data_IF_705889199486
#
_entry.id   IF_705889199486
#
_cell.length_a   1.000
_cell.length_b   1.000
_cell.length_c   1.000
_cell.angle_alpha   90.00
_cell.angle_beta   90.00
_cell.angle_gamma   90.00
#
_symmetry.space_group_name_H-M   'P 1'
#
loop_
_entity.id
_entity.type
_entity.pdbx_description
1 polymer ?
#
# COMPACT_ATOMS: atom_id res chain seq x y z
N UNK A 1 2.17 9.92 -1.80
CA UNK A 1 1.23 11.41 -2.28
C UNK A 1 0.67 11.82 -0.60
N UNK A 2 -0.17 11.23 0.10
CA UNK A 2 -1.10 11.24 1.24
C UNK A 2 -0.05 12.09 2.02
N UNK A 3 0.92 11.86 2.75
CA UNK A 3 1.56 12.87 3.60
C UNK A 3 2.45 14.48 3.24
N UNK A 4 2.35 14.19 2.03
CA UNK A 4 2.88 15.86 1.10
C UNK A 4 1.24 16.26 0.86
N UNK A 5 -0.08 15.96 0.72
CA UNK A 5 -0.96 16.86 0.31
C UNK A 5 -1.43 17.28 2.32
N UNK A 6 -1.23 16.21 2.89
CA UNK A 6 -1.61 17.22 4.42
C UNK A 6 -0.58 18.55 4.59
N UNK A 7 0.70 18.45 4.26
CA UNK A 7 1.15 19.37 4.18
C UNK A 7 1.08 20.70 2.99
N UNK A 8 0.96 20.42 1.47
CA UNK A 8 0.48 20.91 0.70
C UNK A 8 -0.26 21.95 1.07
N UNK A 9 -1.62 21.10 1.45
CA UNK A 9 -2.68 22.07 1.39
C UNK A 9 -3.04 21.76 2.69
N UNK A 10 -2.31 22.35 3.88
CA UNK A 10 -3.01 23.06 4.89
C UNK A 10 -1.56 24.26 5.60
N UNK A 11 -2.12 25.17 6.51
CA UNK A 11 -1.16 26.18 6.65
C UNK A 11 0.03 25.30 7.82
N UNK A 12 -0.32 24.33 8.59
CA UNK A 12 0.67 24.06 9.64
C UNK A 12 0.84 22.54 10.04
N UNK A 13 0.47 21.58 9.02
CA UNK A 13 0.75 20.39 9.01
C UNK A 13 2.53 19.98 8.76
N UNK A 14 3.33 19.52 9.65
CA UNK A 14 4.57 18.93 8.97
C UNK A 14 4.23 18.16 7.34
N UNK A 15 5.82 17.99 6.98
CA UNK A 15 5.68 17.50 5.99
C UNK A 15 6.78 16.35 6.68
N UNK A 16 6.26 14.82 6.42
CA UNK A 16 6.57 13.91 7.49
C UNK A 16 7.01 12.67 6.23
N UNK A 17 8.23 12.24 6.67
CA UNK A 17 8.70 10.96 5.54
C UNK A 17 7.72 9.52 6.35
N UNK A 18 7.61 8.34 5.63
CA UNK A 18 6.97 7.16 5.92
C UNK A 18 8.09 6.67 7.24
N UNK A 19 7.30 6.09 8.17
CA UNK A 19 7.89 5.18 9.20
C UNK A 19 7.55 3.75 9.32
N UNK A 20 8.23 2.62 10.16
CA UNK A 20 7.63 1.68 9.89
C UNK A 20 7.01 1.25 11.12
N UNK A 21 6.69 2.03 12.44
CA UNK A 21 6.13 1.78 13.36
C UNK A 21 5.61 2.89 13.85
N UNK A 22 3.83 2.62 14.30
CA UNK A 22 2.94 3.92 14.37
C UNK A 22 1.78 3.11 15.27
N UNK A 23 1.03 4.39 16.98
CA UNK A 23 0.49 3.50 17.44
C UNK A 23 -0.95 4.40 16.82
N UNK A 24 -1.75 3.33 16.82
CA UNK A 24 -3.20 4.35 16.73
C UNK A 24 -4.35 3.83 18.23
N UNK A 25 -4.70 5.44 18.89
CA UNK A 25 -4.80 6.70 18.15
C UNK A 25 -3.64 7.41 18.62
N UNK A 26 -3.00 8.26 17.77
CA UNK A 26 -1.60 8.87 17.80
C UNK A 26 -2.21 10.17 19.34
N UNK A 27 -1.09 10.21 19.75
CA UNK A 27 -0.86 11.68 20.52
C UNK A 27 -0.37 12.45 20.15
N UNK A 28 0.34 13.18 19.35
CA UNK A 28 0.66 14.37 18.70
C UNK A 28 0.30 14.48 17.22
N UNK A 29 0.52 15.87 17.00
CA UNK A 29 0.34 15.89 15.35
C UNK A 29 0.82 14.80 14.23
N UNK A 30 2.17 14.93 14.68
CA UNK A 30 3.02 13.57 14.05
C UNK A 30 2.68 12.59 13.90
N UNK A 31 2.14 11.85 15.06
CA UNK A 31 1.74 10.43 15.47
C UNK A 31 0.85 10.02 14.58
N UNK A 32 -0.48 10.91 14.65
CA UNK A 32 -1.35 10.78 14.70
C UNK A 32 -2.10 10.91 12.93
N UNK A 33 -0.49 11.93 12.28
CA UNK A 33 -0.30 11.72 10.58
C UNK A 33 -0.11 10.66 10.30
N UNK A 34 0.88 9.69 10.92
CA UNK A 34 1.13 8.57 10.49
C UNK A 34 0.14 7.52 10.78
N UNK A 35 -0.29 7.37 12.29
CA UNK A 35 -1.36 6.16 12.23
C UNK A 35 -2.24 6.68 11.27
N UNK A 36 -3.16 7.85 10.93
CA UNK A 36 -4.47 7.92 9.86
C UNK A 36 -3.46 7.61 8.73
N UNK A 37 -3.20 8.01 8.40
CA UNK A 37 -1.83 7.90 6.74
C UNK A 37 -1.64 6.15 6.60
N UNK A 38 -1.23 5.90 7.44
CA UNK A 38 -0.80 4.08 7.22
C UNK A 38 -2.03 3.35 7.69
N UNK A 39 -2.81 3.44 8.58
CA UNK A 39 -3.94 2.57 8.71
C UNK A 39 -5.00 2.82 8.29
N UNK A 40 -5.35 3.91 7.35
CA UNK A 40 -6.27 4.12 6.54
C UNK A 40 -5.60 3.43 5.17
N UNK A 41 -4.28 3.53 4.77
CA UNK A 41 -4.14 2.71 3.44
C UNK A 41 -4.30 1.39 3.52
N UNK A 42 -3.61 0.75 4.88
CA UNK A 42 -3.60 -0.53 5.18
C UNK A 42 -5.10 -0.79 5.19
N UNK A 43 -6.27 -0.59 5.70
CA UNK A 43 -7.59 -0.63 5.62
C UNK A 43 -8.37 -0.45 4.74
N UNK A 44 -8.57 0.17 4.07
CA UNK A 44 -8.84 0.51 2.28
C UNK A 44 -8.25 -0.80 1.77
N UNK A 45 -7.17 -1.23 1.75
CA UNK A 45 -6.21 -2.50 1.02
C UNK A 45 -7.28 -3.56 1.11
N UNK A 46 -7.57 -3.87 2.71
CA UNK A 46 -7.90 -5.08 3.11
C UNK A 46 -9.49 -4.92 3.07
N UNK A 47 -10.85 -3.89 3.38
CA UNK A 47 -11.40 -3.65 2.89
C UNK A 47 -11.83 -4.09 1.54
N UNK A 48 -11.24 -3.19 0.33
CA UNK A 48 -11.64 -4.45 -0.95
C UNK A 48 -11.42 -5.83 -1.28
N UNK A 49 -9.91 -6.47 -0.53
CA UNK A 49 -9.80 -8.01 -0.89
C UNK A 49 -10.71 -8.48 -0.10
N UNK A 50 -11.96 -7.73 0.78
CA UNK A 50 -12.42 -8.64 1.69
C UNK A 50 -13.87 -8.16 1.34
N UNK A 51 -14.01 -7.27 0.24
CA UNK A 51 -15.41 -7.17 -0.66
C UNK A 51 -15.13 -8.01 -1.71
N UNK A 52 -14.10 -8.17 -2.30
CA UNK A 52 -13.36 -9.13 -3.62
C UNK A 52 -13.69 -10.49 -2.97
N UNK A 53 -13.38 -11.17 -2.31
CA UNK A 53 -13.40 -12.44 -1.28
C UNK A 53 -15.25 -12.92 -0.68
N UNK A 54 -15.58 -12.12 -0.60
CA UNK A 54 -17.35 -12.09 -0.43
C UNK A 54 -18.19 -12.69 -1.66
N UNK A 55 -17.53 -12.09 -2.85
CA UNK A 55 -18.21 -12.26 -4.11
C UNK A 55 -17.70 -13.40 -5.22
N UNK A 56 -16.06 -13.72 -4.59
CA UNK A 56 -15.07 -14.73 -5.27
C UNK A 56 -14.72 -16.02 -4.41
N UNK A 57 -14.22 -17.23 -4.97
CA UNK A 57 -13.56 -17.87 -4.38
C UNK A 57 -12.40 -17.60 -4.81
N UNK A 58 -11.10 -18.09 -4.14
CA UNK A 58 -9.83 -18.32 -4.87
C UNK A 58 -9.46 -17.33 -5.10
N UNK A 59 -8.94 -15.99 -4.72
CA UNK A 59 -8.75 -14.68 -5.29
C UNK A 59 -7.58 -14.47 -4.63
N UNK A 60 -6.92 -14.68 -5.73
CA UNK A 60 -5.03 -14.37 -5.75
C UNK A 60 -4.90 -13.07 -5.44
N UNK A 61 -4.01 -12.53 -4.49
CA UNK A 61 -3.84 -11.16 -4.37
C UNK A 61 -1.88 -10.92 -4.73
N UNK A 62 -2.25 -10.21 -5.50
CA UNK A 62 -0.49 -9.99 -5.87
C UNK A 62 -0.44 -8.46 -5.56
N UNK A 63 1.23 -8.17 -4.71
CA UNK A 63 1.34 -7.15 -4.25
C UNK A 63 2.47 -6.06 -4.75
N UNK A 64 2.66 -5.26 -5.65
CA UNK A 64 3.55 -4.56 -6.10
C UNK A 64 3.87 -2.92 -6.04
N UNK A 65 4.97 -2.52 -6.84
CA UNK A 65 5.57 -1.13 -6.66
C UNK A 65 6.49 -1.13 -5.35
N UNK A 66 7.15 0.20 -4.95
CA UNK A 66 7.74 0.82 -4.28
C UNK A 66 7.49 0.40 -2.81
N UNK A 67 6.46 0.93 -2.55
CA UNK A 67 6.01 0.70 -0.86
C UNK A 67 5.22 -1.03 -0.67
N UNK A 68 5.31 -2.05 -1.44
CA UNK A 68 4.87 -3.78 -1.13
C UNK A 68 5.95 -3.93 -0.39
N UNK A 69 6.82 -3.84 0.60
CA UNK A 69 7.80 -4.27 1.56
C UNK A 69 7.42 -4.05 2.36
N UNK A 70 6.95 -2.71 2.55
CA UNK A 70 6.03 -2.27 3.88
C UNK A 70 4.74 -2.35 4.23
N UNK A 71 4.31 -2.70 2.93
CA UNK A 71 2.48 -3.39 3.24
C UNK A 71 2.80 -4.73 3.31
N UNK A 72 3.73 -5.38 2.74
CA UNK A 72 3.48 -6.98 3.09
C UNK A 72 3.82 -7.20 4.21
N UNK A 73 4.38 -6.50 4.78
CA UNK A 73 4.54 -6.78 6.92
C UNK A 73 3.44 -6.22 7.35
N UNK A 74 2.65 -4.91 7.08
CA UNK A 74 1.66 -4.31 7.63
C UNK A 74 0.53 -5.30 7.39
N UNK A 75 -0.06 -6.06 6.16
CA UNK A 75 -1.59 -6.14 5.99
C UNK A 75 -1.80 -7.54 6.86
N UNK A 76 -0.22 -8.37 6.72
CA UNK A 76 -0.37 -9.90 7.60
C UNK A 76 -1.96 -10.57 6.78
N UNK A 77 -1.94 -10.63 5.27
CA UNK A 77 -2.30 -10.99 4.48
C UNK A 77 -1.30 -11.88 3.49
N UNK A 78 -2.09 -13.17 3.14
CA UNK A 78 -0.96 -13.81 2.06
C UNK A 78 -1.43 -13.18 0.28
N UNK A 79 0.13 -12.25 0.58
CA UNK A 79 0.18 -11.84 -0.80
C UNK A 79 1.47 -12.28 -2.01
N UNK A 80 1.26 -12.35 -2.74
CA UNK A 80 2.84 -12.46 -4.00
C UNK A 80 3.32 -11.08 -4.49
N UNK A 81 3.97 -11.15 -3.70
CA UNK A 81 4.89 -9.73 -3.55
C UNK A 81 6.11 -9.58 -4.72
N UNK A 82 5.71 -9.42 -5.65
CA UNK A 82 6.91 -9.57 -6.75
C UNK A 82 7.15 -7.93 -7.53
N UNK A 83 7.96 -7.21 -6.97
CA UNK A 83 8.53 -6.40 -7.60
C UNK A 83 8.76 -6.15 -8.97
N UNK A 84 9.26 -6.53 -9.65
CA UNK A 84 9.58 -7.13 -11.03
C UNK A 84 7.75 -7.23 -11.81
N UNK A 85 7.16 -7.58 -11.05
CA UNK A 85 6.29 -7.95 -11.61
C UNK A 85 5.22 -7.32 -13.24
N UNK A 86 5.76 -6.03 -13.26
CA UNK A 86 5.33 -5.17 -14.84
C UNK A 86 6.11 -5.65 -15.31
N UNK A 87 7.84 -5.47 -14.95
CA UNK A 87 8.80 -6.06 -16.25
C UNK A 87 8.52 -7.39 -16.57
N UNK A 88 8.05 -8.73 -16.22
CA UNK A 88 7.75 -9.78 -16.37
C UNK A 88 7.18 -9.97 -17.06
N UNK A 89 5.33 -9.39 -17.02
CA UNK A 89 4.68 -8.94 -17.95
C UNK A 89 5.15 -8.00 -19.37
N UNK A 90 6.00 -7.70 -18.88
CA UNK A 90 6.68 -7.29 -20.46
C UNK A 90 7.28 -7.68 -20.99
N UNK A 91 8.29 -7.86 -20.23
CA UNK A 91 9.04 -9.40 -20.90
C UNK A 91 8.40 -10.86 -21.82
N UNK A 92 7.12 -10.94 -20.84
CA UNK A 92 6.41 -12.13 -21.76
C UNK A 92 5.66 -11.42 -22.88
N UNK A 93 4.86 -10.37 -22.58
CA UNK A 93 4.57 -10.16 -23.82
C UNK A 93 5.74 -9.75 -25.05
N UNK A 94 7.11 -9.36 -24.73
CA UNK A 94 7.89 -9.52 -25.73
C UNK A 94 8.71 -11.34 -26.18
N UNK A 95 8.01 -11.60 -25.04
CA UNK A 95 8.48 -13.29 -25.77
C UNK A 95 7.45 -13.96 -26.56
N UNK A 96 5.92 -13.36 -26.45
CA UNK A 96 5.07 -13.76 -27.54
C UNK A 96 5.40 -13.64 -28.84
N UNK A 97 5.74 -12.52 -28.78
CA UNK A 97 5.47 -11.96 -29.89
C UNK A 97 7.13 -11.73 -30.77
N UNK A 98 8.02 -12.89 -30.45
CA UNK A 98 9.05 -13.13 -30.90
C UNK A 98 8.59 -14.28 -32.43
N UNK A 99 9.29 -13.71 -33.48
CA UNK A 99 8.44 -14.74 -34.50
C UNK A 99 9.42 -16.29 -34.34
#
# INVERSE_FOLDING_TARGET
>A
MRYKSLNDYTANLPLLQMEDNFSFPGGSTSSSIHAGVLSGVCNEIIGVINKINSQFDNVKVILTGGNAKFLSKTLKITIFANQNFILDGLNSILNLNKE
#
